data_IF_269860831890
#
_entry.id   IF_269860831890
#
_cell.length_a   1.000
_cell.length_b   1.000
_cell.length_c   1.000
_cell.angle_alpha   90.00
_cell.angle_beta   90.00
_cell.angle_gamma   90.00
#
_symmetry.space_group_name_H-M   'P 1'
#
loop_
_entity.id
_entity.type
_entity.pdbx_description
1 polymer ?
#
# COMPACT_ATOMS: atom_id res chain seq x y z
N UNK A 1 -3.64 -15.85 0.32
CA UNK A 1 -1.99 -16.66 0.27
C UNK A 1 -2.72 -17.94 0.29
N UNK A 2 -2.95 -18.26 1.52
CA UNK A 2 -3.07 -19.87 2.31
C UNK A 2 -3.32 -20.87 0.95
N UNK A 3 -4.70 -20.27 0.11
CA UNK A 3 -5.42 -20.46 -0.65
C UNK A 3 -4.31 -21.08 -2.35
N UNK A 4 -3.80 -19.70 -2.60
CA UNK A 4 -2.79 -19.51 -3.65
C UNK A 4 -2.01 -20.73 -3.31
N UNK A 5 -1.45 -20.84 -2.14
CA UNK A 5 -0.19 -21.94 -1.96
C UNK A 5 -0.76 -23.09 -1.77
N UNK A 6 -1.71 -23.45 -1.38
CA UNK A 6 -2.52 -24.81 -1.71
C UNK A 6 -3.44 -25.17 -3.36
N UNK A 7 -2.92 -24.49 -4.21
CA UNK A 7 -3.61 -24.30 -5.24
C UNK A 7 -5.40 -24.29 -5.69
N UNK A 8 -5.67 -23.86 -4.32
CA UNK A 8 -7.22 -23.26 -4.81
C UNK A 8 -7.75 -22.36 -5.47
N UNK A 9 -6.57 -21.31 -5.63
CA UNK A 9 -7.12 -20.17 -6.27
C UNK A 9 -5.43 -19.99 -7.50
N UNK A 10 -5.68 -19.54 -8.65
CA UNK A 10 -4.90 -19.74 -9.65
C UNK A 10 -3.73 -18.37 -9.42
N UNK A 11 -4.18 -16.64 -9.34
CA UNK A 11 -4.01 -15.71 -9.42
C UNK A 11 -4.51 -14.88 -8.41
N UNK A 12 -3.61 -13.69 -7.88
CA UNK A 12 -3.87 -12.96 -6.91
C UNK A 12 -2.93 -11.74 -7.08
N UNK A 13 -3.78 -10.98 -7.23
CA UNK A 13 -2.86 -9.23 -6.70
C UNK A 13 -3.12 -8.94 -5.31
N UNK A 14 -2.15 -8.30 -4.74
CA UNK A 14 -1.69 -8.68 -3.80
C UNK A 14 -0.55 -8.00 -3.17
N UNK A 15 -0.17 -7.19 -1.81
CA UNK A 15 0.58 -6.34 -1.14
C UNK A 15 1.84 -7.22 -0.90
N UNK A 16 3.05 -6.34 -1.41
CA UNK A 16 4.31 -6.61 -1.14
C UNK A 16 4.46 -7.22 0.87
N UNK A 17 3.85 -6.41 1.61
CA UNK A 17 3.57 -6.74 3.02
C UNK A 17 3.36 -8.20 3.40
N UNK A 18 2.34 -8.49 2.30
CA UNK A 18 2.08 -10.22 2.73
C UNK A 18 2.82 -11.00 1.56
N UNK A 19 2.83 -11.00 0.60
CA UNK A 19 3.83 -11.49 -0.89
C UNK A 19 5.45 -11.88 -0.93
N UNK A 20 5.69 -10.53 -0.33
CA UNK A 20 7.27 -10.58 -0.66
C UNK A 20 8.16 -11.94 0.14
N UNK A 21 7.93 -12.28 1.31
CA UNK A 21 8.38 -13.77 1.40
C UNK A 21 8.25 -14.92 0.67
N UNK A 22 6.96 -14.98 0.40
CA UNK A 22 6.52 -15.94 -0.28
C UNK A 22 7.56 -15.82 -2.06
N UNK A 23 7.34 -14.73 -2.76
CA UNK A 23 8.22 -14.79 -4.09
C UNK A 23 9.73 -15.07 -3.61
N UNK A 24 10.58 -14.69 -2.74
CA UNK A 24 11.49 -14.60 -2.65
C UNK A 24 12.04 -16.27 -2.31
N UNK A 25 11.14 -16.78 -1.39
CA UNK A 25 11.37 -18.40 -1.55
C UNK A 25 10.60 -19.06 -2.42
N UNK A 26 10.91 -18.65 -3.64
CA UNK A 26 10.04 -19.01 -4.82
C UNK A 26 8.92 -19.73 -4.67
N UNK A 27 7.73 -19.84 -3.73
CA UNK A 27 6.46 -20.91 -3.66
C UNK A 27 5.42 -19.94 -4.08
N UNK A 28 5.76 -19.23 -4.89
CA UNK A 28 4.99 -18.37 -6.08
C UNK A 28 5.52 -17.52 -6.94
N UNK A 29 4.95 -17.62 -7.96
CA UNK A 29 5.09 -16.59 -8.92
C UNK A 29 4.89 -15.28 -9.13
N UNK A 30 5.80 -14.51 -9.73
CA UNK A 30 5.26 -13.43 -9.32
C UNK A 30 5.70 -12.83 -10.89
N UNK A 31 4.53 -11.85 -11.37
CA UNK A 31 4.24 -11.54 -12.68
C UNK A 31 5.11 -10.02 -12.95
N UNK A 32 4.26 -8.84 -11.94
CA UNK A 32 4.72 -7.53 -12.18
C UNK A 32 4.58 -6.90 -10.66
N UNK A 33 5.06 -5.89 -10.34
CA UNK A 33 5.05 -4.83 -9.53
C UNK A 33 3.82 -3.91 -9.93
N UNK A 34 3.12 -3.16 -9.01
CA UNK A 34 2.06 -1.75 -9.53
C UNK A 34 2.58 -0.80 -9.55
N UNK A 35 3.31 -0.36 -8.95
CA UNK A 35 4.77 0.67 -8.11
C UNK A 35 5.09 1.23 -9.44
N UNK A 36 5.26 2.32 -9.60
CA UNK A 36 5.67 3.36 -10.94
C UNK A 36 7.78 2.98 -11.00
N UNK A 37 7.97 2.32 -10.23
CA UNK A 37 9.33 1.55 -10.35
C UNK A 37 9.65 0.43 -9.43
N UNK A 38 10.55 -0.53 -10.04
CA UNK A 38 10.77 -1.76 -9.74
C UNK A 38 11.04 -1.79 -7.87
N UNK A 39 11.32 -2.41 -7.33
CA UNK A 39 11.16 -2.59 -5.60
C UNK A 39 12.50 -3.24 -5.85
N UNK A 40 13.63 -2.35 -4.53
CA UNK A 40 14.34 -3.19 -4.34
C UNK A 40 14.77 -4.52 -4.10
N UNK A 41 14.11 -4.46 -3.12
CA UNK A 41 13.41 -6.23 -2.67
C UNK A 41 13.02 -7.03 -3.92
N UNK A 42 12.53 -6.60 -4.94
CA UNK A 42 11.98 -7.21 -6.08
C UNK A 42 12.43 -6.87 -7.33
N UNK A 43 13.79 -7.06 -7.70
CA UNK A 43 14.35 -6.02 -9.17
C UNK A 43 14.29 -7.12 -9.91
N UNK A 44 14.27 -8.30 -9.81
CA UNK A 44 13.72 -9.09 -11.23
C UNK A 44 12.31 -9.08 -11.62
N UNK A 45 11.05 -8.93 -10.55
CA UNK A 45 9.93 -8.15 -11.26
C UNK A 45 10.12 -6.67 -11.92
N UNK A 46 9.18 -6.98 -13.13
CA UNK A 46 9.08 -5.80 -13.92
C UNK A 46 7.70 -5.04 -13.40
N UNK A 47 7.61 -3.48 -13.34
CA UNK A 47 6.66 -3.18 -13.48
C UNK A 47 5.83 -3.55 -14.23
N UNK A 48 4.03 -3.09 -14.31
CA UNK A 48 2.93 -2.94 -15.07
C UNK A 48 3.08 -2.33 -15.88
N UNK A 49 3.97 -1.40 -15.80
CA UNK A 49 4.25 -0.13 -17.02
C UNK A 49 5.11 -0.95 -18.07
N UNK A 50 5.95 -1.44 -17.64
CA UNK A 50 7.27 -2.09 -18.45
C UNK A 50 6.36 -3.59 -19.24
N UNK A 51 5.68 -3.86 -18.58
CA UNK A 51 4.80 -5.23 -19.01
C UNK A 51 3.68 -4.86 -19.81
N UNK A 52 3.33 -3.31 -20.35
CA UNK A 52 2.66 -2.94 -21.35
C UNK A 52 1.49 -2.28 -21.02
N UNK A 53 1.17 -2.03 -19.55
CA UNK A 53 -0.37 -1.81 -18.73
C UNK A 53 0.26 -0.78 -17.90
N UNK A 54 0.46 0.63 -19.04
CA UNK A 54 0.67 2.07 -18.47
C UNK A 54 0.09 2.38 -17.13
N UNK A 55 -1.05 2.30 -17.33
CA UNK A 55 -2.22 3.17 -16.58
C UNK A 55 -2.52 2.14 -15.70
N UNK A 56 -2.06 0.64 -14.79
CA UNK A 56 -2.20 0.01 -13.61
C UNK A 56 -1.32 0.14 -12.67
N UNK A 57 -1.49 1.33 -12.39
CA UNK A 57 -0.11 2.09 -11.29
C UNK A 57 -1.28 2.01 -10.33
N UNK A 58 -0.69 1.43 -8.96
CA UNK A 58 -1.70 1.26 -7.23
C UNK A 58 -0.71 1.02 -6.98
N UNK A 59 -0.60 2.13 -5.59
CA UNK A 59 0.51 2.30 -4.39
C UNK A 59 -1.22 2.32 -3.61
N UNK A 60 -0.83 1.11 -2.98
CA UNK A 60 -1.48 1.26 -1.02
C UNK A 60 -1.06 2.05 -0.36
N UNK A 61 -1.66 2.62 0.32
CA UNK A 61 -1.66 3.94 1.26
C UNK A 61 -2.07 3.36 2.55
N UNK A 62 -1.62 3.68 3.75
CA UNK A 62 -2.37 3.36 5.02
C UNK A 62 -2.38 4.79 5.76
N UNK A 63 -3.84 4.69 6.35
CA UNK A 63 -4.15 5.56 7.20
C UNK A 63 -4.78 5.54 8.42
N UNK A 64 -4.31 6.47 9.51
CA UNK A 64 -4.30 6.28 10.81
C UNK A 64 -5.66 7.25 11.14
N UNK A 65 -6.81 6.65 11.55
CA UNK A 65 -8.13 7.64 11.97
C UNK A 65 -8.55 7.43 13.68
N UNK A 66 -9.14 8.12 13.63
CA UNK A 66 -9.89 8.40 15.31
C UNK A 66 -11.48 8.66 15.01
N UNK A 67 -12.09 8.05 15.97
CA UNK A 67 -13.47 8.64 15.81
C UNK A 67 -13.94 10.04 15.85
N UNK A 68 -15.50 10.12 15.33
CA UNK A 68 -15.64 11.35 14.99
C UNK A 68 -15.92 12.14 16.54
N UNK A 69 -15.65 13.44 16.75
CA UNK A 69 -15.67 14.26 17.78
C UNK A 69 -14.33 13.90 19.14
N UNK A 70 -13.35 13.17 18.52
CA UNK A 70 -12.32 13.25 19.06
C UNK A 70 -11.32 14.44 19.10
N UNK A 71 -11.05 15.06 20.62
CA UNK A 71 -10.61 16.34 21.03
C UNK A 71 -9.38 16.81 19.53
N UNK A 72 -9.22 17.94 19.40
CA UNK A 72 -7.97 17.90 18.33
C UNK A 72 -6.86 17.75 19.23
N UNK A 73 -6.72 18.39 20.78
CA UNK A 73 -5.43 18.11 21.23
C UNK A 73 -4.75 16.26 21.25
N UNK A 74 -5.76 15.57 20.73
CA UNK A 74 -5.34 13.93 21.14
C UNK A 74 -5.35 14.01 19.86
N UNK A 75 -5.92 14.07 18.95
CA UNK A 75 -5.60 14.09 17.50
C UNK A 75 -4.46 14.87 17.09
N UNK A 76 -3.42 15.28 18.07
CA UNK A 76 -2.16 16.09 17.65
C UNK A 76 -1.15 15.71 18.06
N UNK A 77 -1.58 15.14 19.68
CA UNK A 77 -0.76 13.79 20.01
C UNK A 77 -0.38 12.49 19.56
N UNK A 78 -1.32 12.15 18.85
CA UNK A 78 -1.25 10.59 18.24
C UNK A 78 -0.61 10.95 16.52
N UNK A 79 -0.95 12.23 16.15
CA UNK A 79 0.45 12.58 15.42
C UNK A 79 1.57 12.67 15.69
N UNK A 80 1.86 13.49 16.95
CA UNK A 80 3.07 13.94 16.44
C UNK A 80 3.79 11.99 17.26
N UNK A 81 3.37 11.31 17.82
CA UNK A 81 3.76 10.10 18.01
C UNK A 81 3.69 8.87 17.03
N UNK A 82 2.76 9.17 16.08
CA UNK A 82 3.28 8.54 14.28
C UNK A 82 4.05 9.29 13.82
N UNK A 83 4.76 10.27 14.06
CA UNK A 83 5.65 10.86 13.21
C UNK A 83 7.14 10.60 13.49
N UNK A 84 6.90 10.16 15.10
CA UNK A 84 8.73 9.43 15.64
C UNK A 84 8.65 8.16 15.50
N UNK A 85 7.04 7.52 15.77
CA UNK A 85 7.39 5.69 15.20
C UNK A 85 7.81 5.77 13.52
N UNK A 86 7.38 6.83 12.72
CA UNK A 86 7.53 6.37 11.44
C UNK A 86 9.48 7.06 10.93
N UNK A 87 10.19 7.52 11.75
CA UNK A 87 11.65 7.70 11.80
C UNK A 87 12.37 6.79 12.66
N UNK A 88 11.58 5.18 13.16
CA UNK A 88 11.78 4.36 14.14
C UNK A 88 12.76 3.65 12.78
N UNK A 89 14.09 3.41 13.22
CA UNK A 89 15.23 2.65 12.50
C UNK A 89 15.06 1.37 12.21
N UNK A 90 13.90 0.12 13.07
CA UNK A 90 13.30 -0.99 12.88
C UNK A 90 12.43 -0.86 12.35
N UNK A 91 11.63 0.17 12.33
CA UNK A 91 10.58 0.56 11.28
C UNK A 91 10.67 0.36 9.90
N UNK A 92 11.43 1.81 9.96
CA UNK A 92 11.47 1.80 8.51
C UNK A 92 12.74 0.25 7.90
N UNK A 93 13.63 -0.14 8.55
CA UNK A 93 14.02 -1.51 7.85
C UNK A 93 13.30 -2.86 7.69
N UNK A 94 12.24 -2.57 8.84
CA UNK A 94 11.06 -4.09 8.40
C UNK A 94 10.05 -3.46 7.47
N UNK A 95 9.67 -2.34 6.99
CA UNK A 95 9.47 -2.00 5.76
C UNK A 95 9.91 -2.16 4.81
N UNK A 96 10.64 -2.09 4.35
CA UNK A 96 12.09 -1.80 3.62
C UNK A 96 11.85 -3.23 3.18
N UNK A 97 12.28 -3.87 4.11
CA UNK A 97 12.23 -5.85 3.97
C UNK A 97 10.80 -6.39 3.27
N UNK A 98 9.86 -5.44 3.36
CA UNK A 98 8.91 -6.28 2.78
C UNK A 98 8.41 -5.20 1.76
N UNK A 99 9.16 -4.33 1.19
CA UNK A 99 9.02 -3.88 -0.08
C UNK A 99 8.13 -2.32 -0.39
N UNK A 100 8.14 -1.82 0.79
CA UNK A 100 7.41 -0.53 1.35
C UNK A 100 8.02 0.46 1.69
N UNK A 101 8.07 1.44 2.31
CA UNK A 101 8.31 2.91 3.07
C UNK A 101 7.78 3.44 3.91
N UNK A 102 8.58 3.95 5.10
CA UNK A 102 7.20 4.73 5.55
C UNK A 102 6.89 6.32 5.52
N UNK A 103 5.70 6.46 5.52
CA UNK A 103 5.20 7.83 5.00
C UNK A 103 6.20 9.28 5.57
N UNK A 104 6.30 10.13 4.54
CA UNK A 104 7.18 11.29 5.21
C UNK A 104 6.25 11.69 6.41
N UNK A 105 6.82 12.57 6.89
CA UNK A 105 6.22 13.51 8.33
C UNK A 105 5.25 14.62 7.58
N UNK A 106 5.69 15.24 6.40
CA UNK A 106 4.41 15.85 5.76
C UNK A 106 3.06 14.71 5.36
N UNK A 107 3.28 13.84 5.05
CA UNK A 107 2.38 13.19 4.87
C UNK A 107 1.31 12.21 6.34
N UNK A 108 2.15 12.33 7.28
CA UNK A 108 1.90 11.47 8.29
C UNK A 108 1.21 13.34 9.33
N UNK A 109 0.37 13.50 8.66
CA UNK A 109 -0.77 14.55 9.53
C UNK A 109 -2.17 14.51 9.16
N UNK A 110 -2.83 14.97 10.02
CA UNK A 110 -4.44 14.82 9.96
C UNK A 110 -4.92 15.34 8.55
N UNK A 111 -4.25 16.57 8.20
CA UNK A 111 -4.71 17.35 6.89
C UNK A 111 -4.18 16.73 5.66
N UNK A 112 -2.83 16.52 5.64
CA UNK A 112 -2.42 15.42 4.27
C UNK A 112 -3.44 14.09 4.39
N UNK A 113 -3.56 13.18 5.36
CA UNK A 113 -4.57 12.41 5.26
C UNK A 113 -5.60 12.59 4.74
N UNK A 114 -6.33 13.67 5.16
CA UNK A 114 -7.45 13.73 4.17
C UNK A 114 -7.87 14.12 2.91
N UNK A 115 -6.33 15.18 2.40
CA UNK A 115 -6.37 15.67 1.36
C UNK A 115 -6.28 13.89 0.53
N UNK A 116 -5.48 13.37 1.28
CA UNK A 116 -5.06 12.35 0.35
C UNK A 116 -6.39 10.98 0.37
N UNK A 117 -7.15 11.06 1.43
CA UNK A 117 -8.65 10.16 1.37
C UNK A 117 -9.07 10.83 0.12
N UNK A 118 -9.65 12.43 -0.14
CA UNK A 118 -10.37 12.51 -0.61
C UNK A 118 -9.93 12.81 -2.06
N UNK A 119 -8.83 12.61 -2.79
CA UNK A 119 -7.83 12.48 -3.86
C UNK A 119 -8.40 11.03 -4.17
N UNK A 120 -8.10 10.13 -3.27
CA UNK A 120 -8.38 8.39 -3.77
C UNK A 120 -9.82 8.30 -4.19
N UNK A 121 -10.84 8.80 -3.16
CA UNK A 121 -11.91 8.99 -3.71
C UNK A 121 -12.51 9.48 -5.18
N UNK A 122 -11.89 10.65 -5.35
CA UNK A 122 -11.91 11.11 -6.56
C UNK A 122 -11.52 10.12 -7.76
N UNK A 123 -10.29 9.45 -7.12
CA UNK A 123 -9.55 8.81 -8.64
C UNK A 123 -10.38 7.43 -8.73
N UNK A 124 -10.87 6.89 -7.41
CA UNK A 124 -11.27 5.60 -7.75
C UNK A 124 -13.13 5.69 -8.31
N UNK A 125 -13.60 6.93 -7.65
CA UNK A 125 -15.00 6.58 -7.92
C UNK A 125 -15.23 6.38 -9.24
N UNK A 126 -14.49 7.00 -10.41
CA UNK A 126 -14.97 6.65 -12.31
C UNK A 126 -14.87 5.24 -12.04
N UNK A 127 -13.86 4.96 -11.62
CA UNK A 127 -13.10 3.49 -12.12
C UNK A 127 -14.34 2.80 -11.52
N UNK A 128 -14.81 2.79 -10.29
CA UNK A 128 -15.56 1.74 -9.68
C UNK A 128 -16.83 1.82 -10.54
N UNK A 129 -17.82 3.21 -10.59
CA UNK A 129 -18.59 3.57 -11.54
C UNK A 129 -18.41 3.09 -12.87
N UNK A 130 -17.25 3.16 -13.83
CA UNK A 130 -17.48 2.62 -15.12
C UNK A 130 -17.60 1.03 -15.22
N UNK A 131 -16.71 0.43 -14.23
CA UNK A 131 -16.93 -0.79 -14.10
C UNK A 131 -17.86 -1.74 -14.10
N UNK A 132 -19.27 -0.70 -13.14
CA UNK A 132 -20.24 -1.13 -12.71
C UNK A 132 -20.47 -2.37 -11.48
N UNK A 133 -19.08 -2.46 -10.83
CA UNK A 133 -19.01 -3.41 -9.97
C UNK A 133 -18.90 -2.25 -8.32
N UNK A 134 -20.30 -3.15 -7.68
CA UNK A 134 -20.10 -2.64 -6.25
C UNK A 134 -19.69 -3.08 -5.27
N UNK A 135 -19.51 -2.74 -4.09
CA UNK A 135 -19.70 -3.65 -2.54
C UNK A 135 -20.68 -4.01 -2.06
N UNK A 136 -21.27 -4.84 -1.63
CA UNK A 136 -22.52 -5.34 -1.75
C UNK A 136 -22.74 -4.59 0.00
#
# INVERSE_FOLDING_TARGET
MTDLLGGQVDIMCDQTTNTTKQIQGGTVKAYAVTTAKRLDVLPDVPTVVEAGLPKLEVGIWHGIYTPKGTPAEINEKLSKSLQVALKDKNVAARFAELGTTPSSESDATPAALKAKLESEIARWKPVIESAGQYAD
#
